data_IF_304183348694
#
_entry.id   IF_304183348694
#
_cell.length_a   1.000
_cell.length_b   1.000
_cell.length_c   1.000
_cell.angle_alpha   90.00
_cell.angle_beta   90.00
_cell.angle_gamma   90.00
#
_symmetry.space_group_name_H-M   'P 1'
#
loop_
_entity.id
_entity.type
_entity.pdbx_description
1 polymer ?
#
# COMPACT_ATOMS: atom_id res chain seq x y z
N UNK A 1 23.79 2.55 -6.20
CA UNK A 1 22.21 1.78 -6.68
C UNK A 1 21.66 1.51 -5.82
N UNK A 2 20.74 1.74 -4.80
CA UNK A 2 20.09 0.90 -3.65
C UNK A 2 18.66 1.39 -4.79
N UNK A 3 17.97 0.48 -4.93
CA UNK A 3 16.49 0.18 -5.40
C UNK A 3 15.72 0.96 -4.33
N UNK A 4 14.86 2.09 -4.57
CA UNK A 4 13.67 2.50 -3.87
C UNK A 4 12.63 1.72 -3.61
N UNK A 5 13.22 0.55 -4.09
CA UNK A 5 11.37 -0.55 -4.13
C UNK A 5 11.61 -1.42 -2.91
N UNK A 6 11.57 -1.03 -1.61
CA UNK A 6 11.54 -1.49 -0.15
C UNK A 6 10.27 -0.97 0.40
N UNK A 7 9.84 -0.18 -0.55
CA UNK A 7 8.21 0.65 0.31
C UNK A 7 6.52 -0.25 -0.48
N UNK A 8 7.05 -1.66 0.55
CA UNK A 8 6.07 -2.58 0.25
C UNK A 8 5.01 -2.59 0.99
N UNK A 9 3.68 -1.67 0.71
CA UNK A 9 2.62 -1.79 1.65
C UNK A 9 1.60 -3.20 1.24
N UNK A 10 0.62 -3.08 2.90
CA UNK A 10 0.62 -5.03 2.79
C UNK A 10 -1.77 -3.72 2.43
N UNK A 11 -2.03 -4.32 2.12
CA UNK A 11 -3.70 -4.09 2.16
C UNK A 11 -4.57 -4.41 3.23
N UNK A 12 -4.77 -3.78 4.04
CA UNK A 12 -5.55 -3.96 5.52
C UNK A 12 -6.33 -4.70 5.92
N UNK A 13 -7.31 -5.08 4.46
CA UNK A 13 -8.62 -6.24 4.47
C UNK A 13 -8.14 -7.54 3.95
N UNK A 14 -6.97 -7.53 2.68
CA UNK A 14 -6.63 -9.23 2.28
C UNK A 14 -5.30 -9.75 3.09
N UNK A 15 -4.57 -8.94 3.46
CA UNK A 15 -2.94 -8.86 3.18
C UNK A 15 -2.00 -8.99 2.29
N UNK A 16 -3.15 -8.73 1.09
CA UNK A 16 -2.07 -8.74 -0.02
C UNK A 16 -0.72 -7.54 -0.19
N UNK A 17 -0.45 -7.99 -0.67
CA UNK A 17 1.04 -6.89 -0.91
C UNK A 17 0.60 -5.91 -2.46
N UNK A 18 0.96 -4.60 -1.88
CA UNK A 18 -0.07 -3.65 -2.50
C UNK A 18 1.65 -2.59 -2.65
N UNK A 19 1.23 -1.70 -3.38
CA UNK A 19 2.14 -0.34 -3.78
C UNK A 19 1.83 0.78 -3.29
N UNK A 20 2.68 1.86 -2.43
CA UNK A 20 2.11 3.29 -2.56
C UNK A 20 1.34 3.89 -3.36
N UNK A 21 2.02 3.82 -4.64
CA UNK A 21 0.90 4.01 -5.92
C UNK A 21 -0.46 3.69 -6.17
N UNK A 22 -0.72 2.27 -5.71
CA UNK A 22 -1.94 1.74 -6.03
C UNK A 22 -3.17 2.64 -5.06
N UNK A 23 -3.62 2.81 -5.73
CA UNK A 23 -5.53 3.46 -4.73
C UNK A 23 -6.11 2.66 -4.73
N UNK A 24 -6.12 1.48 -5.02
CA UNK A 24 -7.21 0.34 -4.65
C UNK A 24 -6.24 -1.29 -4.51
N UNK A 25 -6.64 -1.98 -3.86
CA UNK A 25 -6.16 -2.89 -3.99
C UNK A 25 -6.93 -4.34 -4.73
N UNK A 26 -5.40 -4.58 -5.83
CA UNK A 26 -6.14 -5.40 -7.02
C UNK A 26 -6.38 -7.07 -6.74
N UNK A 27 -6.25 -7.15 -5.33
CA UNK A 27 -6.76 -8.78 -5.25
C UNK A 27 -8.30 -8.83 -4.80
N UNK A 28 -8.72 -7.30 -4.03
CA UNK A 28 -10.12 -7.44 -3.11
C UNK A 28 -10.81 -6.11 -3.51
N UNK A 29 -9.85 -5.26 -4.14
CA UNK A 29 -10.49 -3.57 -4.44
C UNK A 29 -10.95 -2.88 -3.65
N UNK A 30 -10.08 -3.47 -2.15
CA UNK A 30 -10.37 -2.19 -1.19
C UNK A 30 -9.39 -0.85 -1.42
N UNK A 31 -9.84 0.14 -1.00
CA UNK A 31 -9.29 1.76 -1.26
C UNK A 31 -8.17 1.94 -0.18
N UNK A 32 -6.89 2.15 -0.75
CA UNK A 32 -5.75 2.23 -0.12
C UNK A 32 -5.23 3.77 0.26
N UNK A 33 -6.37 4.60 -0.23
CA UNK A 33 -5.82 5.85 0.72
C UNK A 33 -5.37 6.69 1.64
N UNK A 34 -5.27 5.64 2.66
CA UNK A 34 -5.33 6.27 3.80
C UNK A 34 -3.73 5.44 4.63
N UNK A 35 -2.98 5.07 4.26
CA UNK A 35 -1.84 4.21 4.75
C UNK A 35 -0.72 5.31 5.54
N UNK A 36 -1.50 6.79 5.02
CA UNK A 36 0.06 7.40 4.84
C UNK A 36 -0.15 8.49 5.88
N UNK A 37 -1.26 8.49 6.81
CA UNK A 37 -1.53 9.04 7.77
C UNK A 37 -0.66 9.10 9.08
N UNK A 38 1.01 9.57 9.20
CA UNK A 38 1.53 9.95 11.01
C UNK A 38 0.54 11.49 10.78
N UNK A 39 0.09 11.37 11.70
CA UNK A 39 -0.67 12.70 12.71
C UNK A 39 -0.07 12.62 13.97
N UNK A 40 1.30 13.05 14.10
CA UNK A 40 2.21 13.47 15.21
C UNK A 40 2.63 15.02 15.10
#
# INVERSE_FOLDING_TARGET
>A
MGDPACYRDYCPACDAQVTITDGECPDCGTSLESSGRRTD
#
